data_IF_828941987706
#
_entry.id   IF_828941987706
#
_cell.length_a   1.000
_cell.length_b   1.000
_cell.length_c   1.000
_cell.angle_alpha   90.00
_cell.angle_beta   90.00
_cell.angle_gamma   90.00
#
_symmetry.space_group_name_H-M   'P 1'
#
loop_
_entity.id
_entity.type
_entity.pdbx_description
1 polymer ?
#
# COMPACT_ATOMS: atom_id res chain seq x y z
N UNK A 1 -65.53 -2.73 39.40
CA UNK A 1 -64.36 -3.05 38.43
C UNK A 1 -64.07 -1.83 37.98
N UNK A 2 -62.45 -2.53 37.76
CA UNK A 2 -61.21 -1.51 38.02
C UNK A 2 -60.86 -0.80 39.15
N UNK A 3 -59.34 -1.53 39.61
CA UNK A 3 -58.14 -1.44 39.44
C UNK A 3 -56.77 -0.55 40.06
N UNK A 4 -56.45 -0.98 41.11
CA UNK A 4 -54.90 -0.24 41.43
C UNK A 4 -54.41 -0.05 40.88
N UNK A 5 -53.70 1.15 41.10
CA UNK A 5 -52.68 1.90 40.17
C UNK A 5 -51.53 2.11 41.01
N UNK A 6 -50.70 1.15 41.16
CA UNK A 6 -49.31 1.11 41.39
C UNK A 6 -48.32 1.99 41.35
N UNK A 7 -47.72 3.14 41.86
CA UNK A 7 -46.57 3.78 40.83
C UNK A 7 -45.67 2.87 40.90
N UNK A 8 -44.52 2.82 39.98
CA UNK A 8 -43.13 1.91 40.26
C UNK A 8 -42.17 3.21 39.90
N UNK A 9 -41.64 3.67 40.76
CA UNK A 9 -40.70 4.36 40.38
C UNK A 9 -39.47 3.66 40.00
N UNK A 10 -39.30 3.85 38.46
CA UNK A 10 -38.61 3.05 37.58
C UNK A 10 -36.90 4.19 38.28
N UNK A 11 -36.02 3.39 38.68
CA UNK A 11 -34.84 3.80 38.63
C UNK A 11 -33.98 3.80 37.24
N UNK A 12 -34.13 5.09 36.63
CA UNK A 12 -32.75 5.16 35.57
C UNK A 12 -31.89 5.05 35.59
N UNK A 13 -31.01 3.89 35.55
CA UNK A 13 -29.53 3.67 35.30
C UNK A 13 -29.08 3.86 33.90
N UNK A 14 -28.31 5.36 34.19
CA UNK A 14 -27.89 5.88 32.76
C UNK A 14 -26.54 5.28 33.12
N UNK A 15 -26.77 4.31 31.65
CA UNK A 15 -25.19 4.06 31.00
C UNK A 15 -24.75 4.76 30.29
N UNK A 16 -24.04 5.57 31.33
CA UNK A 16 -22.76 6.75 30.55
C UNK A 16 -21.72 6.12 29.64
N UNK A 17 -21.88 5.42 28.32
CA UNK A 17 -21.20 4.86 27.00
C UNK A 17 -20.22 6.28 27.39
N UNK A 18 -18.73 6.71 28.17
CA UNK A 18 -18.05 7.01 28.54
C UNK A 18 -17.15 6.85 26.47
N UNK A 19 -17.83 7.12 25.47
CA UNK A 19 -16.68 7.10 25.09
C UNK A 19 -15.17 7.82 24.83
N UNK A 20 -14.58 7.36 25.84
CA UNK A 20 -12.94 7.40 25.69
C UNK A 20 -12.53 7.76 24.47
N UNK A 21 -11.65 8.77 23.50
CA UNK A 21 -12.02 8.98 22.31
C UNK A 21 -10.99 7.90 22.23
N UNK A 22 -11.39 7.03 21.14
CA UNK A 22 -10.13 6.08 20.59
C UNK A 22 -9.46 7.16 19.35
N UNK A 23 -8.13 7.54 19.52
CA UNK A 23 -7.45 8.48 18.96
C UNK A 23 -6.76 7.26 17.60
N UNK A 24 -7.68 7.63 16.56
CA UNK A 24 -7.23 6.59 15.70
C UNK A 24 -6.05 7.75 15.24
N UNK A 25 -4.19 7.70 15.15
CA UNK A 25 -3.40 8.28 14.67
C UNK A 25 -3.40 7.86 12.88
N UNK A 26 -3.21 8.43 12.31
CA UNK A 26 -2.91 8.23 10.94
C UNK A 26 -1.51 7.94 10.37
N UNK A 27 -1.42 6.55 10.04
CA UNK A 27 -0.35 6.17 9.56
C UNK A 27 -0.09 7.09 8.31
N UNK A 28 0.61 8.46 8.41
CA UNK A 28 1.15 8.94 7.48
C UNK A 28 2.64 8.03 6.45
N UNK A 29 2.56 7.52 5.43
CA UNK A 29 2.91 6.78 4.40
C UNK A 29 4.34 7.64 4.70
N UNK A 30 5.31 7.43 4.69
CA UNK A 30 6.81 7.79 4.81
C UNK A 30 7.68 7.37 3.40
N UNK A 31 7.46 7.89 2.20
CA UNK A 31 8.30 7.68 1.80
C UNK A 31 9.36 7.87 1.27
N UNK A 32 10.57 6.99 1.17
CA UNK A 32 11.85 7.09 1.22
C UNK A 32 12.67 7.02 -0.08
N UNK A 33 13.36 7.86 -0.81
CA UNK A 33 13.86 6.63 -2.08
C UNK A 33 14.97 6.23 -2.35
N UNK A 34 15.06 5.06 -2.92
CA UNK A 34 16.01 4.01 -2.71
C UNK A 34 17.68 4.98 -3.32
N UNK A 35 18.36 3.85 -3.17
CA UNK A 35 19.74 4.65 -3.44
C UNK A 35 19.65 4.59 -5.53
N UNK A 36 20.38 6.21 -5.68
CA UNK A 36 20.66 6.11 -6.89
C UNK A 36 20.76 5.15 -7.77
N UNK A 37 22.28 4.67 -7.22
CA UNK A 37 22.66 3.40 -8.21
C UNK A 37 21.58 2.24 -8.99
N UNK A 38 20.52 2.41 -8.15
CA UNK A 38 19.42 1.20 -8.38
C UNK A 38 18.00 2.14 -9.04
N UNK A 39 18.17 3.48 -9.54
CA UNK A 39 17.03 4.37 -9.97
C UNK A 39 17.61 4.05 -11.28
N UNK A 40 16.43 4.32 -12.42
CA UNK A 40 16.72 3.90 -13.80
C UNK A 40 16.08 5.37 -14.54
N UNK A 41 16.81 6.09 -15.53
CA UNK A 41 16.59 7.38 -16.20
C UNK A 41 15.34 7.23 -16.69
N UNK A 42 14.47 6.24 -16.48
CA UNK A 42 12.68 6.57 -17.44
C UNK A 42 11.86 6.92 -16.66
N UNK A 43 12.24 6.74 -15.25
CA UNK A 43 11.58 6.92 -13.82
C UNK A 43 12.02 8.64 -13.50
N UNK A 44 10.84 9.18 -12.20
CA UNK A 44 11.41 9.84 -11.79
C UNK A 44 12.09 9.68 -10.50
N UNK A 45 11.46 9.07 -9.78
CA UNK A 45 12.07 8.25 -8.17
C UNK A 45 11.34 6.93 -8.05
N UNK A 46 12.07 6.28 -7.37
CA UNK A 46 11.59 4.91 -6.65
C UNK A 46 11.76 5.14 -4.93
N UNK A 47 10.72 4.60 -4.51
CA UNK A 47 10.56 4.77 -3.46
C UNK A 47 10.30 3.49 -2.69
N UNK A 48 10.43 3.76 -1.09
CA UNK A 48 10.30 2.28 -0.55
C UNK A 48 9.30 3.54 0.50
N UNK A 49 8.57 2.63 1.13
CA UNK A 49 7.92 3.03 2.54
C UNK A 49 8.40 1.93 3.67
N UNK A 50 9.16 2.19 4.42
CA UNK A 50 9.55 1.85 5.70
C UNK A 50 8.87 1.06 6.71
N UNK A 51 8.07 2.13 6.95
CA UNK A 51 7.09 1.49 7.92
C UNK A 51 6.13 0.19 7.33
N UNK A 52 6.42 -0.02 6.72
CA UNK A 52 5.36 -1.40 5.40
C UNK A 52 6.35 -2.21 5.63
N UNK A 53 7.25 -2.39 6.09
CA UNK A 53 8.40 -3.38 6.23
C UNK A 53 7.89 -4.91 7.01
N UNK A 54 7.80 -5.63 6.74
CA UNK A 54 7.53 -6.59 7.91
C UNK A 54 8.00 -7.77 7.39
N UNK A 55 8.57 -8.57 8.73
CA UNK A 55 9.44 -9.92 8.46
C UNK A 55 8.81 -11.33 8.96
N UNK A 56 9.24 -12.07 8.01
CA UNK A 56 8.47 -13.45 8.86
C UNK A 56 9.96 -14.39 8.24
N UNK A 57 10.74 -14.64 9.02
CA UNK A 57 11.50 -15.31 8.90
C UNK A 57 12.36 -14.85 7.97
N UNK A 58 12.81 -15.58 6.93
CA UNK A 58 13.42 -15.26 5.59
C UNK A 58 12.94 -14.56 4.72
N UNK A 59 11.68 -14.96 4.91
CA UNK A 59 10.65 -13.32 4.36
C UNK A 59 10.22 -12.49 4.43
N UNK A 60 10.31 -11.22 3.89
CA UNK A 60 10.51 -9.94 3.90
C UNK A 60 9.46 -9.32 2.86
N UNK A 61 8.08 -8.52 3.53
CA UNK A 61 7.36 -7.57 2.27
C UNK A 61 7.30 -6.63 2.89
N UNK A 62 7.48 -5.39 1.69
CA UNK A 62 7.59 -4.29 1.86
C UNK A 62 6.53 -3.21 0.95
N UNK A 63 6.33 -2.31 0.76
CA UNK A 63 5.83 -1.72 -0.56
C UNK A 63 6.68 -0.56 -1.01
N UNK A 64 6.46 -0.67 -2.39
CA UNK A 64 7.75 0.30 -3.47
C UNK A 64 6.80 1.14 -3.54
N UNK A 65 7.28 2.76 -3.90
CA UNK A 65 6.07 3.62 -5.07
C UNK A 65 7.29 3.49 -6.30
N UNK A 66 6.70 3.93 -7.34
CA UNK A 66 7.41 4.28 -8.60
C UNK A 66 6.67 5.46 -8.77
N UNK A 67 7.26 6.43 -8.85
CA UNK A 67 6.86 7.45 -9.71
C UNK A 67 7.74 7.81 -11.07
N UNK A 68 6.80 8.10 -12.08
CA UNK A 68 7.42 8.44 -13.61
C UNK A 68 7.23 9.46 -14.08
N UNK A 69 8.26 9.84 -14.68
CA UNK A 69 8.51 11.25 -15.31
C UNK A 69 7.41 10.94 -15.86
N UNK A 70 6.96 10.47 -17.01
CA UNK A 70 5.77 10.94 -18.33
C UNK A 70 4.30 9.76 -17.72
N UNK A 71 3.40 9.99 -17.82
CA UNK A 71 2.51 9.51 -18.48
C UNK A 71 2.56 8.25 -18.33
N UNK A 72 2.36 7.21 -18.18
CA UNK A 72 2.50 5.52 -18.48
C UNK A 72 0.71 5.39 -18.82
N UNK A 73 0.86 3.95 -19.70
CA UNK A 73 -0.39 3.44 -19.85
C UNK A 73 -1.11 3.87 -21.24
N UNK A 74 -2.50 3.18 -21.63
CA UNK A 74 -2.62 3.63 -23.07
C UNK A 74 -4.10 3.69 -22.86
N UNK A 75 -5.00 4.82 -23.86
CA UNK A 75 -6.30 5.10 -23.81
C UNK A 75 -6.99 4.02 -23.92
N UNK A 76 -7.57 3.26 -23.25
CA UNK A 76 -8.87 2.22 -23.36
C UNK A 76 -9.64 2.53 -23.62
N UNK A 77 -10.10 2.92 -25.59
CA UNK A 77 -11.67 3.44 -25.98
C UNK A 77 -11.96 4.35 -25.38
N UNK A 78 -12.18 5.04 -26.56
CA UNK A 78 -13.21 6.38 -26.47
C UNK A 78 -14.55 6.55 -26.20
N UNK A 79 -14.78 7.92 -27.12
CA UNK A 79 -16.50 7.58 -26.96
C UNK A 79 -17.63 6.85 -26.78
N UNK A 80 -17.14 5.36 -25.94
CA UNK A 80 -18.02 4.58 -25.99
C UNK A 80 -17.46 3.76 -24.77
N UNK A 81 -16.54 4.08 -23.64
CA UNK A 81 -15.81 2.93 -23.07
C UNK A 81 -14.65 3.71 -22.22
N UNK A 82 -14.36 2.26 -21.39
CA UNK A 82 -12.94 3.20 -20.41
C UNK A 82 -11.61 3.64 -20.62
N UNK A 83 -11.64 4.59 -21.40
CA UNK A 83 -10.12 5.83 -21.87
C UNK A 83 -9.32 6.04 -20.47
N UNK A 84 -8.46 6.14 -20.78
CA UNK A 84 -6.73 5.48 -20.14
C UNK A 84 -6.83 5.46 -18.94
N UNK A 85 -6.48 3.85 -18.91
CA UNK A 85 -5.29 3.34 -17.95
C UNK A 85 -3.99 4.60 -17.69
N UNK A 86 -4.35 5.80 -17.47
CA UNK A 86 -3.09 6.74 -17.50
C UNK A 86 -3.09 6.78 -16.25
N UNK A 87 -1.52 6.38 -15.96
CA UNK A 87 -0.72 6.93 -14.57
C UNK A 87 0.74 7.43 -14.15
N UNK A 88 0.71 8.32 -13.61
CA UNK A 88 1.94 8.79 -13.39
C UNK A 88 2.90 8.47 -12.33
N UNK A 89 2.19 7.27 -11.65
CA UNK A 89 2.82 6.79 -10.41
C UNK A 89 2.40 5.17 -9.92
N UNK A 90 2.83 4.28 -9.43
CA UNK A 90 1.89 3.08 -9.02
C UNK A 90 2.92 2.77 -7.58
N UNK A 91 1.78 2.10 -6.66
CA UNK A 91 2.62 1.52 -5.75
C UNK A 91 2.01 -0.05 -5.70
N UNK A 92 3.48 -0.56 -5.27
CA UNK A 92 3.39 -2.09 -5.35
C UNK A 92 4.09 -2.88 -4.02
N UNK A 93 3.32 -3.95 -3.66
CA UNK A 93 3.45 -4.74 -2.32
C UNK A 93 4.13 -5.90 -3.00
N UNK A 94 5.33 -5.93 -2.79
CA UNK A 94 6.72 -6.94 -2.88
C UNK A 94 6.55 -8.16 -1.82
N UNK A 95 7.71 -9.30 -1.93
CA UNK A 95 7.89 -10.34 -0.92
C UNK A 95 9.02 -10.62 -1.97
N UNK A 96 9.68 -10.68 -0.83
CA UNK A 96 11.41 -10.73 -0.75
C UNK A 96 12.31 -11.90 -0.09
N UNK A 97 12.38 -13.32 -0.32
CA UNK A 97 13.40 -14.49 0.53
C UNK A 97 14.40 -14.18 0.38
N UNK A 98 14.93 -13.57 1.58
CA UNK A 98 16.57 -12.88 1.88
C UNK A 98 17.39 -14.27 1.57
N UNK A 99 17.21 -15.30 1.53
CA UNK A 99 18.22 -16.65 1.80
C UNK A 99 18.26 -17.05 0.24
N UNK A 100 17.12 -16.85 -0.58
CA UNK A 100 17.53 -17.07 -1.74
C UNK A 100 17.28 -16.04 -3.01
N UNK A 101 17.72 -14.63 -2.50
CA UNK A 101 17.51 -13.37 -3.76
C UNK A 101 16.58 -13.59 -4.28
N UNK A 102 15.03 -13.74 -4.17
CA UNK A 102 14.03 -14.03 -4.96
C UNK A 102 12.70 -12.90 -4.39
N UNK A 103 12.21 -12.58 -5.31
CA UNK A 103 11.30 -11.54 -5.13
C UNK A 103 9.82 -12.38 -6.04
N UNK A 104 8.70 -11.35 -5.31
CA UNK A 104 7.38 -11.82 -6.15
C UNK A 104 6.52 -10.65 -6.17
N UNK A 105 5.49 -10.64 -7.00
CA UNK A 105 4.64 -9.37 -6.56
C UNK A 105 3.70 -9.98 -6.06
N UNK A 106 2.59 -8.90 -4.74
CA UNK A 106 1.42 -9.68 -4.26
C UNK A 106 0.81 -8.66 -4.81
N UNK A 107 0.79 -7.51 -4.94
CA UNK A 107 -0.29 -6.37 -5.35
C UNK A 107 0.71 -5.09 -5.82
N UNK A 108 -0.22 -4.59 -6.94
CA UNK A 108 -0.07 -3.20 -7.38
C UNK A 108 -1.85 -2.49 -7.75
N UNK A 109 -1.00 -0.99 -7.49
CA UNK A 109 -2.47 -0.36 -7.92
C UNK A 109 -1.32 1.18 -8.80
N UNK A 110 -2.44 1.62 -9.81
CA UNK A 110 -1.63 2.60 -10.72
C UNK A 110 -2.45 3.72 -10.19
N UNK A 111 -1.75 4.90 -10.21
CA UNK A 111 -2.23 6.26 -9.32
C UNK A 111 -2.19 7.54 -10.86
N UNK A 112 -3.20 8.22 -10.87
CA UNK A 112 -3.56 8.98 -11.61
C UNK A 112 -2.50 10.17 -11.50
N UNK A 113 -2.10 10.43 -10.51
CA UNK A 113 -1.04 11.43 -10.41
C UNK A 113 0.16 10.74 -9.38
N UNK A 114 1.37 11.64 -9.46
CA UNK A 114 2.81 11.35 -8.62
C UNK A 114 2.17 10.95 -7.23
N UNK A 115 3.37 10.46 -6.94
CA UNK A 115 3.27 9.80 -5.46
C UNK A 115 2.56 9.76 -4.91
N UNK A 116 1.53 8.33 -5.75
CA UNK A 116 0.48 7.56 -4.90
C UNK A 116 -0.99 8.30 -4.61
N UNK A 117 -1.36 9.31 -5.48
CA UNK A 117 -2.33 9.99 -5.74
C UNK A 117 -2.82 10.71 -5.95
N UNK A 118 -4.24 10.84 -6.12
CA UNK A 118 -5.60 11.11 -7.01
C UNK A 118 -6.47 9.59 -7.44
N UNK A 119 -7.21 9.65 -8.53
CA UNK A 119 -7.56 8.35 -8.95
C UNK A 119 -7.09 7.33 -8.60
N UNK A 120 -7.58 5.73 -7.68
CA UNK A 120 -6.86 4.74 -8.30
C UNK A 120 -6.79 3.85 -8.99
N UNK A 121 -6.24 3.22 -9.94
CA UNK A 121 -7.41 2.23 -10.75
C UNK A 121 -7.52 0.96 -9.76
N UNK A 122 -8.50 0.23 -10.53
CA UNK A 122 -8.84 -1.25 -9.15
C UNK A 122 -7.44 -2.17 -9.18
N UNK A 123 -6.96 -2.39 -7.87
CA UNK A 123 -6.19 -3.08 -7.51
C UNK A 123 -5.73 -4.17 -8.01
N UNK A 124 -4.78 -4.43 -8.56
CA UNK A 124 -4.64 -5.91 -8.92
C UNK A 124 -3.57 -6.83 -8.03
N UNK A 125 -4.45 -7.79 -7.69
CA UNK A 125 -3.63 -8.74 -6.50
C UNK A 125 -3.17 -10.07 -7.47
N UNK A 126 -1.63 -10.09 -7.73
CA UNK A 126 -0.66 -10.87 -8.39
C UNK A 126 -0.61 -12.30 -7.63
N UNK A 127 -0.97 -13.48 -8.28
CA UNK A 127 -0.15 -14.76 -7.77
C UNK A 127 1.23 -15.12 -8.59
N UNK A 128 1.85 -13.88 -8.38
CA UNK A 128 3.61 -14.11 -9.21
C UNK A 128 3.86 -15.01 -8.87
N UNK A 129 4.62 -15.52 -9.72
CA UNK A 129 5.95 -16.81 -9.17
C UNK A 129 7.00 -16.14 -8.82
N UNK A 130 7.43 -16.75 -8.01
CA UNK A 130 9.09 -16.30 -7.33
C UNK A 130 10.28 -16.13 -8.76
N UNK A 131 10.58 -15.01 -8.62
CA UNK A 131 11.31 -14.42 -9.79
C UNK A 131 12.95 -14.30 -9.37
N UNK A 132 14.01 -14.46 -9.84
CA UNK A 132 15.37 -14.40 -9.47
C UNK A 132 15.60 -13.01 -9.45
N UNK A 133 16.41 -11.86 -8.21
CA UNK A 133 16.49 -10.71 -8.56
C UNK A 133 18.26 -10.67 -9.25
N UNK A 134 17.75 -9.49 -9.95
CA UNK A 134 18.95 -9.23 -11.16
C UNK A 134 19.37 -7.96 -10.53
N UNK A 135 21.15 -8.15 -10.72
CA UNK A 135 21.74 -7.43 -10.37
C UNK A 135 21.99 -5.92 -10.90
N UNK A 136 21.66 -4.84 -10.37
CA UNK A 136 21.42 -3.92 -10.20
C UNK A 136 20.34 -2.97 -11.23
N UNK A 137 19.57 -3.96 -10.48
CA UNK A 137 18.10 -3.57 -10.45
C UNK A 137 17.31 -2.96 -9.00
N UNK A 138 15.87 -1.74 -9.75
CA UNK A 138 15.50 -1.91 -8.64
C UNK A 138 14.81 -2.60 -7.86
N UNK A 139 14.93 -3.81 -7.95
CA UNK A 139 14.61 -5.39 -7.31
C UNK A 139 15.77 -5.69 -5.89
N UNK A 140 17.15 -5.42 -6.83
CA UNK A 140 17.93 -5.83 -5.28
C UNK A 140 18.36 -4.64 -4.75
N UNK A 141 18.14 -2.70 -5.03
CA UNK A 141 18.06 -2.15 -4.38
C UNK A 141 17.12 -2.00 -3.26
N UNK A 142 15.76 -2.82 -3.37
CA UNK A 142 14.65 -2.98 -2.49
C UNK A 142 15.30 -4.16 -1.43
N UNK A 143 16.10 -5.13 -2.19
CA UNK A 143 15.44 -6.32 -1.37
C UNK A 143 17.35 -5.78 -0.37
N UNK A 144 18.06 -5.37 -0.56
CA UNK A 144 19.36 -4.62 -0.04
C UNK A 144 18.56 -4.24 1.49
N UNK A 145 17.69 -3.03 0.93
CA UNK A 145 16.96 -2.40 2.12
C UNK A 145 16.13 -3.56 2.69
N UNK A 146 15.30 -4.07 2.31
CA UNK A 146 14.27 -5.38 2.94
C UNK A 146 15.03 -6.65 3.70
N UNK A 147 16.66 -6.72 3.11
CA UNK A 147 17.06 -7.93 4.01
C UNK A 147 18.54 -7.50 5.05
N UNK A 148 18.62 -6.16 4.96
CA UNK A 148 19.78 -5.03 5.37
C UNK A 148 19.79 -5.76 7.00
N UNK A 149 18.34 -5.80 7.24
CA UNK A 149 18.32 -5.61 9.07
C UNK A 149 17.93 -7.35 9.19
N UNK A 150 18.86 -8.40 10.00
CA UNK A 150 18.55 -9.34 10.80
C UNK A 150 17.95 -9.74 11.16
#
# INVERSE_FOLDING_TARGET
MRLKGRLITGVVVGIWFICDGVSFSSVETRWVPIEEAYQTPSLHTVYVDPDSISRDGNVVVLRQLTDYLWMQGNAGFGRFGPGPHRFFSTVTRKEFHCADKRVRLLAFTEFSHHMGTGRPADGYVDQSQWLPIEPTSINEGLWKIACSQR
#
